data_IF_415872374815
#
_entry.id   IF_415872374815
#
_cell.length_a   1.000
_cell.length_b   1.000
_cell.length_c   1.000
_cell.angle_alpha   90.00
_cell.angle_beta   90.00
_cell.angle_gamma   90.00
#
_symmetry.space_group_name_H-M   'P 1'
#
loop_
_entity.id
_entity.type
_entity.pdbx_description
1 polymer ?
#
# COMPACT_ATOMS: atom_id res chain seq x y z
N UNK A 1 20.96 6.03 -8.67
CA UNK A 1 21.43 5.19 -6.67
C UNK A 1 19.98 5.80 -6.32
N UNK A 2 19.24 4.32 -5.50
CA UNK A 2 17.87 4.79 -5.13
C UNK A 2 18.14 5.61 -3.82
N UNK A 3 17.75 7.10 -3.89
CA UNK A 3 17.81 8.10 -2.34
C UNK A 3 17.38 7.89 -1.35
N UNK A 4 16.26 7.01 -1.15
CA UNK A 4 15.11 6.50 -0.42
C UNK A 4 14.48 7.87 0.43
N UNK A 5 14.47 8.86 -0.81
CA UNK A 5 14.20 10.17 -0.14
C UNK A 5 12.43 9.90 -0.52
N UNK A 6 11.82 10.03 1.36
CA UNK A 6 10.44 10.52 0.89
C UNK A 6 9.48 11.07 0.30
N UNK A 7 9.13 11.32 -0.74
CA UNK A 7 8.32 11.52 -1.43
C UNK A 7 7.12 11.65 -1.23
N UNK A 8 6.31 12.85 -1.29
CA UNK A 8 4.54 12.92 -1.27
C UNK A 8 3.96 13.20 -2.65
N UNK A 9 3.46 12.33 -3.36
CA UNK A 9 2.74 11.92 -4.58
C UNK A 9 1.63 12.96 -4.36
N UNK A 10 1.26 13.79 -5.03
CA UNK A 10 0.10 14.61 -4.92
C UNK A 10 -0.84 14.11 -5.86
N UNK A 11 -0.57 13.34 -7.20
CA UNK A 11 -1.08 12.76 -8.19
C UNK A 11 -1.31 11.08 -8.51
N UNK A 12 -1.70 10.69 -6.28
CA UNK A 12 -1.81 9.11 -6.79
C UNK A 12 -3.18 9.06 -6.54
N UNK A 13 -3.85 7.80 -6.62
CA UNK A 13 -4.71 7.69 -6.12
C UNK A 13 -4.82 6.02 -5.55
N UNK A 14 -5.03 5.54 -4.77
CA UNK A 14 -5.07 4.23 -4.18
C UNK A 14 -6.53 3.26 -3.96
N UNK A 15 -6.38 2.38 -4.30
CA UNK A 15 -7.73 1.39 -3.87
C UNK A 15 -7.75 -0.09 -3.44
N UNK A 16 -8.50 -0.50 -3.07
CA UNK A 16 -8.64 -1.97 -2.94
C UNK A 16 -9.02 -2.38 -4.31
N UNK A 17 -8.36 -3.55 -4.50
CA UNK A 17 -8.98 -4.27 -5.60
C UNK A 17 -10.10 -5.01 -4.99
N UNK A 18 -11.12 -5.74 -5.43
CA UNK A 18 -12.45 -6.27 -4.83
C UNK A 18 -13.01 -6.20 -3.65
N UNK A 19 -12.87 -4.80 -2.84
CA UNK A 19 -13.06 -4.75 -1.34
C UNK A 19 -14.41 -3.39 -1.68
N UNK A 20 -15.01 -4.48 -0.64
CA UNK A 20 -16.87 -4.07 -0.44
C UNK A 20 -17.37 -2.81 -0.02
N UNK A 21 -17.63 -2.15 -0.50
CA UNK A 21 -18.70 -0.44 0.15
C UNK A 21 -17.82 0.68 -0.60
N UNK A 22 -16.40 0.65 -0.28
CA UNK A 22 -15.47 1.88 -0.68
C UNK A 22 -14.01 1.00 -1.61
N UNK A 23 -13.75 1.63 -2.94
CA UNK A 23 -12.88 1.17 -2.80
C UNK A 23 -11.30 1.74 -2.97
N UNK A 24 -11.69 3.04 -2.47
CA UNK A 24 -10.78 4.36 -2.86
C UNK A 24 -10.15 4.96 -1.44
N UNK A 25 -8.90 4.29 -1.18
CA UNK A 25 -7.64 4.80 -0.05
C UNK A 25 -7.67 6.25 0.31
N UNK A 26 -7.40 6.18 -1.37
CA UNK A 26 -6.51 7.95 -1.55
C UNK A 26 -6.98 8.51 -2.71
N UNK A 27 -7.56 9.66 -2.89
CA UNK A 27 -8.25 10.33 -3.68
C UNK A 27 -7.28 11.31 -4.54
N UNK A 28 -7.33 11.41 -5.97
CA UNK A 28 -6.11 12.12 -6.73
C UNK A 28 -6.87 13.68 -6.02
N UNK A 29 -5.32 14.05 -5.80
CA UNK A 29 -5.16 15.75 -5.18
C UNK A 29 -4.59 15.54 -3.62
N UNK A 30 -4.84 14.49 -3.06
CA UNK A 30 -4.47 14.24 -1.62
C UNK A 30 -2.96 14.03 -1.61
N UNK A 31 -2.31 14.49 -0.99
CA UNK A 31 -0.87 14.92 -0.65
C UNK A 31 -0.81 13.80 0.66
N UNK A 32 -0.47 12.63 0.60
CA UNK A 32 -0.10 11.84 2.00
C UNK A 32 1.52 11.34 1.61
N UNK A 33 2.57 10.88 2.71
CA UNK A 33 3.03 10.03 2.59
C UNK A 33 3.18 9.19 3.25
N UNK A 34 2.06 9.19 3.87
CA UNK A 34 1.54 7.66 4.68
C UNK A 34 0.20 7.52 4.42
N UNK A 35 -0.25 5.88 4.28
CA UNK A 35 -1.30 5.79 4.14
C UNK A 35 -1.80 3.92 4.74
N UNK A 36 -2.96 4.29 5.71
CA UNK A 36 -3.29 2.86 6.05
C UNK A 36 -3.81 2.05 4.70
N UNK A 37 -3.30 0.92 4.62
CA UNK A 37 -3.72 -0.11 4.02
C UNK A 37 -5.09 -1.02 4.92
N UNK A 38 -5.96 -1.46 4.64
CA UNK A 38 -6.87 -1.79 5.19
C UNK A 38 -6.92 -3.52 4.82
N UNK A 39 -6.08 -4.52 5.76
CA UNK A 39 -6.23 -6.41 4.91
C UNK A 39 -7.63 -6.39 5.42
N UNK A 40 -8.26 -7.66 5.39
CA UNK A 40 -9.04 -8.18 5.11
C UNK A 40 -8.90 -9.86 5.94
N UNK A 41 -9.30 -9.83 7.18
CA UNK A 41 -9.28 -11.15 7.70
C UNK A 41 -10.56 -12.47 7.58
N UNK A 42 -10.87 -12.13 6.37
CA UNK A 42 -11.82 -12.91 5.68
C UNK A 42 -11.61 -13.66 4.34
N UNK A 43 -9.98 -13.06 4.18
CA UNK A 43 -9.17 -13.13 2.92
C UNK A 43 -8.14 -13.69 3.12
N UNK A 44 -7.12 -14.14 2.90
CA UNK A 44 -5.84 -14.81 2.84
C UNK A 44 -5.08 -13.98 2.21
N UNK A 45 -5.71 -12.73 1.04
CA UNK A 45 -4.74 -12.13 0.77
C UNK A 45 -5.56 -10.54 0.41
N UNK A 46 -5.16 -9.67 0.05
CA UNK A 46 -5.14 -8.48 -0.30
C UNK A 46 -4.58 -7.29 -1.41
N UNK A 47 -5.30 -7.23 -2.31
CA UNK A 47 -4.43 -6.37 -3.51
C UNK A 47 -5.11 -4.95 -3.25
N UNK A 48 -4.51 -4.03 -3.87
CA UNK A 48 -4.78 -3.16 -4.00
C UNK A 48 -3.96 -2.28 -5.07
N UNK A 49 -4.10 -1.31 -5.92
CA UNK A 49 -3.68 -0.45 -7.32
C UNK A 49 -3.52 0.75 -6.73
N UNK A 50 -2.48 0.88 -7.93
CA UNK A 50 -2.26 2.90 -7.61
C UNK A 50 -2.44 3.62 -8.93
N UNK A 51 -2.82 4.29 -9.09
CA UNK A 51 -3.37 4.66 -10.08
C UNK A 51 -2.65 5.95 -10.08
N UNK A 52 -2.41 6.51 -11.53
CA UNK A 52 -1.27 7.95 -11.77
C UNK A 52 -2.00 8.56 -12.04
N UNK A 53 -3.00 10.45 -11.93
CA UNK A 53 -3.10 10.92 -11.94
C UNK A 53 -2.82 12.48 -12.25
N UNK A 54 -1.54 12.30 -12.26
CA UNK A 54 -0.68 13.44 -12.89
C UNK A 54 -0.79 13.42 -14.32
N UNK A 55 -1.09 14.66 -15.38
CA UNK A 55 -1.61 14.91 -16.65
C UNK A 55 -0.96 14.32 -17.44
N UNK A 56 0.26 14.22 -17.43
CA UNK A 56 1.03 13.20 -18.26
C UNK A 56 1.21 11.96 -18.25
N UNK A 57 0.92 11.30 -17.04
CA UNK A 57 1.09 9.77 -16.77
C UNK A 57 -0.95 9.22 -16.57
N UNK A 58 -2.17 10.28 -16.56
CA UNK A 58 -3.28 9.58 -16.59
C UNK A 58 -3.39 9.09 -17.68
N UNK A 59 -3.34 7.23 -17.15
CA UNK A 59 -3.49 6.84 -18.76
C UNK A 59 -4.43 5.17 -18.26
N UNK A 60 -5.89 5.60 -18.53
CA UNK A 60 -6.12 3.99 -18.04
C UNK A 60 -5.58 2.58 -17.98
N UNK A 61 -4.67 2.25 -18.17
CA UNK A 61 -3.63 1.42 -18.46
C UNK A 61 -2.53 1.00 -17.61
N UNK A 62 -1.76 2.52 -17.15
CA UNK A 62 -1.21 3.00 -16.32
C UNK A 62 -1.41 2.90 -15.03
N UNK A 63 -1.44 1.58 -14.42
CA UNK A 63 -2.12 1.11 -13.02
C UNK A 63 -1.11 0.23 -12.64
N UNK A 64 -0.33 0.46 -11.56
CA UNK A 64 0.32 -1.03 -10.56
C UNK A 64 -0.29 -1.58 -9.35
N UNK A 65 -0.25 -2.84 -9.35
CA UNK A 65 -1.14 -3.33 -8.35
C UNK A 65 0.34 -3.99 -7.22
N UNK A 66 -0.24 -3.75 -5.97
CA UNK A 66 0.44 -4.57 -5.18
C UNK A 66 -0.28 -5.48 -4.46
N UNK A 67 -0.38 -6.88 -4.33
CA UNK A 67 -0.71 -7.77 -3.49
C UNK A 67 -0.13 -8.53 -2.56
N UNK A 68 -1.03 -8.67 -1.24
CA UNK A 68 0.20 -9.04 0.30
C UNK A 68 -0.94 -10.57 0.05
N UNK A 69 -0.49 -11.22 0.55
CA UNK A 69 -0.78 -12.59 1.23
C UNK A 69 -0.55 -12.89 2.55
N UNK A 70 -1.37 -13.20 3.61
CA UNK A 70 -1.08 -13.21 4.93
C UNK A 70 -1.42 -14.09 6.19
N UNK A 71 -1.47 -14.37 6.70
CA UNK A 71 -2.19 -15.49 7.54
C UNK A 71 -2.77 -14.85 9.07
N UNK A 72 -4.27 -14.29 9.11
CA UNK A 72 -4.79 -13.44 9.88
C UNK A 72 -4.96 -14.46 11.41
N UNK A 73 -4.35 -13.91 12.37
CA UNK A 73 -4.38 -14.42 13.63
C UNK A 73 -5.89 -13.85 14.86
N UNK A 74 -6.85 -14.36 15.13
CA UNK A 74 -7.25 -13.53 16.13
C UNK A 74 -6.24 -12.63 17.46
N UNK A 75 -6.51 -12.05 17.61
CA UNK A 75 -5.90 -11.62 18.67
C UNK A 75 -6.47 -10.58 19.93
N UNK A 76 -6.75 -11.33 21.34
CA UNK A 76 -7.68 -10.41 22.25
C UNK A 76 -6.87 -9.44 23.39
N UNK A 77 -6.62 -8.04 23.48
CA UNK A 77 -5.71 -6.96 24.05
C UNK A 77 -6.54 -7.04 25.14
N UNK A 78 -7.30 -7.17 25.42
CA UNK A 78 -8.23 -6.92 26.77
C UNK A 78 -9.68 -7.12 26.53
N UNK A 79 -10.97 -7.77 27.60
CA UNK A 79 -11.80 -7.72 27.51
C UNK A 79 -12.82 -6.83 26.71
N UNK A 80 -12.21 -5.54 27.02
CA UNK A 80 -12.83 -3.57 26.86
C UNK A 80 -12.24 -3.43 25.36
N UNK A 81 -10.85 -4.34 24.68
CA UNK A 81 -10.94 -4.18 23.36
C UNK A 81 -11.46 -4.46 22.11
N UNK A 82 -12.27 -5.79 22.33
CA UNK A 82 -12.84 -6.34 21.44
C UNK A 82 -12.29 -7.36 20.87
N UNK A 83 -12.33 -8.09 19.84
CA UNK A 83 -11.38 -8.93 19.03
C UNK A 83 -10.66 -7.86 18.18
N UNK A 84 -8.95 -8.49 17.77
CA UNK A 84 -8.58 -7.74 17.23
C UNK A 84 -8.30 -8.85 16.09
N UNK A 85 -7.39 -8.58 14.86
CA UNK A 85 -6.71 -9.43 14.02
C UNK A 85 -5.01 -8.80 14.18
N UNK A 86 -4.11 -9.71 14.29
CA UNK A 86 -2.90 -9.43 13.96
C UNK A 86 -2.93 -10.20 12.42
N UNK A 87 -2.29 -9.49 11.06
CA UNK A 87 -1.57 -10.21 10.39
C UNK A 87 -0.41 -9.85 9.70
N UNK A 88 0.28 -11.43 9.59
CA UNK A 88 1.42 -11.93 8.86
C UNK A 88 1.23 -11.86 8.06
N UNK A 89 2.20 -11.04 7.41
CA UNK A 89 2.47 -11.12 5.78
C UNK A 89 3.42 -12.07 5.58
N UNK A 90 3.39 -13.29 4.63
CA UNK A 90 3.78 -14.44 4.23
C UNK A 90 4.50 -14.11 3.08
N UNK A 91 4.06 -13.42 2.21
CA UNK A 91 4.42 -12.90 0.31
C UNK A 91 3.79 -11.65 0.02
N UNK A 92 4.65 -11.12 -1.30
CA UNK A 92 3.91 -10.00 -1.61
C UNK A 92 4.74 -10.11 -3.02
N UNK A 93 3.60 -9.36 -4.19
CA UNK A 93 3.85 -9.19 -4.86
C UNK A 93 3.39 -7.71 -5.87
N UNK A 94 4.22 -7.88 -6.59
CA UNK A 94 3.79 -6.17 -7.48
C UNK A 94 4.50 -6.03 -8.64
N UNK A 95 3.29 -5.05 -9.85
CA UNK A 95 4.16 -4.81 -11.07
C UNK A 95 4.59 -3.35 -11.04
N UNK A 96 5.10 -3.43 -12.11
CA UNK A 96 6.70 -1.94 -12.04
C UNK A 96 6.10 -1.03 -12.82
N UNK A 97 5.30 -0.67 -12.96
CA UNK A 97 5.12 0.50 -14.07
C UNK A 97 5.98 1.88 -13.57
N UNK A 98 5.66 1.99 -12.45
CA UNK A 98 6.38 3.18 -11.79
C UNK A 98 6.16 2.59 -10.21
N UNK A 99 5.95 2.25 -9.80
CA UNK A 99 6.77 0.76 -8.45
C UNK A 99 7.80 0.94 -9.04
N UNK A 100 8.84 1.00 -7.99
CA UNK A 100 10.57 0.19 -8.75
C UNK A 100 10.68 -0.39 -7.72
N UNK A 101 10.03 -0.72 -6.64
CA UNK A 101 9.83 -1.54 -5.12
C UNK A 101 9.67 -1.50 -4.01
N UNK A 102 9.27 -2.49 -3.60
CA UNK A 102 8.25 -2.85 -1.81
C UNK A 102 9.75 -3.42 -1.28
N UNK A 103 9.44 -2.57 0.57
CA UNK A 103 9.84 -3.42 1.17
C UNK A 103 8.65 -3.31 2.64
N UNK A 104 9.30 -4.29 2.66
CA UNK A 104 8.07 -5.00 4.44
C UNK A 104 9.71 -4.47 5.20
N UNK A 105 8.89 -3.84 6.17
CA UNK A 105 10.47 -3.43 7.49
C UNK A 105 9.81 -3.83 8.50
N UNK A 106 8.14 -4.44 8.73
CA UNK A 106 7.71 -5.86 9.46
C UNK A 106 6.81 -6.13 8.86
N UNK A 107 6.66 -7.37 9.29
CA UNK A 107 5.68 -8.85 8.70
C UNK A 107 4.63 -8.62 9.67
N UNK A 108 4.77 -7.95 10.35
CA UNK A 108 3.54 -8.23 11.75
C UNK A 108 2.89 -6.89 11.57
N UNK A 109 1.44 -7.09 10.78
CA UNK A 109 0.76 -6.02 10.80
C UNK A 109 -0.32 -6.21 12.34
N UNK A 110 -0.06 -4.97 13.18
CA UNK A 110 -1.04 -4.73 14.44
C UNK A 110 -1.81 -3.13 14.05
N UNK A 111 -2.55 -3.24 15.26
CA UNK A 111 -3.35 -1.98 15.28
C UNK A 111 -2.32 -0.80 16.00
N UNK A 112 -1.11 -1.19 16.47
CA UNK A 112 -0.07 -0.19 16.42
C UNK A 112 -0.11 0.83 15.14
N UNK A 113 0.53 1.95 15.55
CA UNK A 113 0.70 3.16 14.43
C UNK A 113 2.13 3.25 14.54
N UNK A 114 2.63 1.90 13.31
CA UNK A 114 4.16 1.63 13.06
C UNK A 114 4.43 1.55 11.46
N UNK A 115 5.30 2.58 10.43
CA UNK A 115 5.42 2.07 9.38
C UNK A 115 6.22 0.61 9.30
N UNK A 116 5.28 -0.35 8.28
CA UNK A 116 5.69 -1.55 7.95
C UNK A 116 5.70 -1.84 6.68
N UNK A 117 4.99 -0.77 5.96
CA UNK A 117 5.68 -1.02 4.54
C UNK A 117 5.99 -0.15 3.92
N UNK A 118 7.28 0.46 3.39
CA UNK A 118 7.75 1.15 2.21
C UNK A 118 7.36 0.66 0.71
N UNK A 119 7.49 1.75 -0.13
CA UNK A 119 6.93 1.69 -1.34
C UNK A 119 7.56 2.57 -2.31
N UNK A 120 8.54 2.33 -2.84
CA UNK A 120 9.18 3.13 -3.92
C UNK A 120 8.71 3.53 -5.23
N UNK A 121 8.81 4.77 -5.55
CA UNK A 121 8.65 4.91 -6.77
C UNK A 121 9.80 5.23 -7.66
N UNK A 122 9.28 5.28 -8.90
CA UNK A 122 10.46 5.44 -9.78
C UNK A 122 10.29 7.40 -10.19
N UNK A 123 10.91 8.18 -9.83
CA UNK A 123 10.67 9.86 -9.79
C UNK A 123 11.75 10.29 -11.23
N UNK A 124 11.68 10.85 -12.42
CA UNK A 124 12.23 11.46 -13.47
C UNK A 124 13.78 12.16 -13.10
N UNK A 125 13.95 12.19 -11.76
CA UNK A 125 15.15 13.07 -11.10
C UNK A 125 16.46 12.10 -11.81
N UNK A 126 16.35 10.66 -12.39
CA UNK A 126 17.85 10.13 -12.44
C UNK A 126 18.19 10.59 -13.70
N UNK A 127 18.53 11.75 -13.87
CA UNK A 127 19.52 12.25 -15.02
C UNK A 127 20.28 12.38 -14.83
N UNK A 128 21.36 11.77 -13.50
CA UNK A 128 22.65 11.95 -13.29
C UNK A 128 23.88 11.66 -14.62
N UNK A 129 24.34 12.55 -15.46
CA UNK A 129 25.45 12.34 -16.69
C UNK A 129 26.34 11.49 -16.18
#
# INVERSE_FOLDING_TARGET
MSTKQQITPDSVAVGGVDAPNDTLLLGPGSRVSQLYLPFRSTKPSTEFYFQYKQKALDFPWLVDTLRFDYVATPYFASEDCGAMYHYRITSYSYTTHLIDSVAVTDSLITNIDHETIQIYFRTAEEEEE
#
